data_IF_214046157185
#
_entry.id   IF_214046157185
#
_cell.length_a   1.000
_cell.length_b   1.000
_cell.length_c   1.000
_cell.angle_alpha   90.00
_cell.angle_beta   90.00
_cell.angle_gamma   90.00
#
_symmetry.space_group_name_H-M   'P 1'
#
loop_
_entity.id
_entity.type
_entity.pdbx_description
1 polymer ?
#
# COMPACT_ATOMS: atom_id res chain seq x y z
N UNK A 1 12.59 1.22 4.04
CA UNK A 1 11.99 -0.03 3.86
C UNK A 1 11.71 0.77 1.72
N UNK A 2 12.52 -0.08 1.34
CA UNK A 2 12.09 0.46 -0.05
C UNK A 2 11.21 -0.92 -0.97
N UNK A 3 9.81 -0.21 -1.27
CA UNK A 3 9.13 -1.42 -1.42
C UNK A 3 7.63 -0.26 -2.01
N UNK A 4 6.91 -1.02 -3.21
CA UNK A 4 5.59 -0.57 -3.30
C UNK A 4 4.66 -1.50 -2.57
N UNK A 5 3.69 -0.78 -2.06
CA UNK A 5 2.40 -1.56 -1.23
C UNK A 5 1.51 -0.72 -2.24
N UNK A 6 0.01 -2.22 -1.93
CA UNK A 6 -1.55 -1.67 -2.52
C UNK A 6 -2.04 -1.05 -0.89
N UNK A 7 -2.49 -0.54 -0.62
CA UNK A 7 -3.29 -0.03 0.28
C UNK A 7 -5.14 0.25 -0.03
N UNK A 8 -5.75 -0.94 0.80
CA UNK A 8 -7.56 -0.56 0.50
C UNK A 8 -8.18 -0.36 1.21
N UNK A 9 -9.57 0.07 1.45
CA UNK A 9 -10.55 0.46 2.51
C UNK A 9 -11.10 -0.86 3.02
N UNK A 10 -11.11 -2.19 2.53
CA UNK A 10 -11.58 -3.46 2.23
C UNK A 10 -11.18 -4.39 2.21
N UNK A 11 -11.18 -5.35 3.30
CA UNK A 11 -10.62 -6.15 3.33
C UNK A 11 -10.43 -7.26 1.82
N UNK A 12 -9.93 -8.39 2.31
CA UNK A 12 -9.43 -8.73 0.34
C UNK A 12 -9.37 -8.26 -0.48
N UNK A 13 -8.39 -6.90 0.26
CA UNK A 13 -7.67 -6.29 -0.73
C UNK A 13 -8.91 -5.44 -2.24
N UNK A 14 -10.51 -5.15 -1.45
CA UNK A 14 -11.45 -4.46 -2.08
C UNK A 14 -11.81 -3.27 -1.33
N UNK A 15 -12.98 -2.52 -2.27
CA UNK A 15 -13.33 -1.16 -2.00
C UNK A 15 -12.21 -0.18 -2.71
N UNK A 16 -11.85 0.80 -2.13
CA UNK A 16 -11.23 1.64 -2.76
C UNK A 16 -9.52 1.13 -2.20
N UNK A 17 -8.39 1.69 -3.31
CA UNK A 17 -6.92 0.70 -3.26
C UNK A 17 -6.42 1.75 -3.87
N UNK A 18 -5.25 2.48 -3.58
CA UNK A 18 -3.77 2.85 -3.53
C UNK A 18 -2.73 2.28 -3.40
N UNK A 19 -1.77 2.91 -4.22
CA UNK A 19 -0.51 2.21 -4.19
C UNK A 19 0.46 3.59 -3.56
N UNK A 20 1.05 2.83 -2.11
CA UNK A 20 1.80 4.06 -1.94
C UNK A 20 3.24 3.46 -1.73
N UNK A 21 4.00 4.24 -1.65
CA UNK A 21 5.64 3.78 -2.13
C UNK A 21 6.91 4.65 -0.91
N UNK A 22 7.56 4.02 -0.35
CA UNK A 22 8.54 4.81 1.07
C UNK A 22 7.70 5.01 2.28
N UNK A 23 8.47 5.98 2.84
CA UNK A 23 7.85 6.26 3.84
C UNK A 23 6.78 7.42 3.78
N UNK A 24 5.28 7.57 3.98
CA UNK A 24 4.44 8.28 3.90
C UNK A 24 3.72 8.93 5.17
N UNK A 25 4.08 9.52 5.20
CA UNK A 25 3.41 10.41 7.01
C UNK A 25 2.24 10.37 6.83
N UNK A 26 1.37 11.36 5.69
CA UNK A 26 0.34 11.48 5.16
C UNK A 26 -0.38 10.77 4.21
N UNK A 27 -1.27 9.58 4.82
CA UNK A 27 -2.14 9.27 3.54
C UNK A 27 -3.15 9.68 3.42
N UNK A 28 -2.98 10.92 2.32
CA UNK A 28 -3.91 12.16 2.03
C UNK A 28 -4.80 11.19 1.23
N UNK A 29 -6.53 11.79 1.74
CA UNK A 29 -7.19 11.22 0.47
C UNK A 29 -8.60 9.99 1.57
N UNK A 30 -8.10 10.09 2.41
CA UNK A 30 -9.33 9.24 3.18
C UNK A 30 -9.00 7.74 4.08
N UNK A 31 -7.78 7.49 3.42
CA UNK A 31 -7.02 6.34 3.89
C UNK A 31 -6.80 6.09 5.43
N UNK A 32 -6.98 7.16 5.87
CA UNK A 32 -6.52 7.19 7.30
C UNK A 32 -7.87 6.80 8.02
N UNK A 33 -7.75 6.00 9.42
CA UNK A 33 -8.02 5.10 9.56
C UNK A 33 -9.03 4.26 8.93
N UNK A 34 -9.47 3.99 7.36
CA UNK A 34 -9.84 3.05 6.79
C UNK A 34 -9.27 1.58 6.16
N UNK A 35 -8.08 1.79 6.52
CA UNK A 35 -7.27 0.91 5.61
C UNK A 35 -7.18 -0.75 6.56
N UNK A 36 -8.40 -1.51 5.67
CA UNK A 36 -8.09 -2.93 5.97
C UNK A 36 -7.64 -4.26 5.59
N UNK A 37 -7.06 -3.80 4.55
CA UNK A 37 -5.79 -4.63 4.04
C UNK A 37 -4.93 -3.99 2.93
N UNK A 38 -3.49 -4.71 2.92
CA UNK A 38 -2.07 -4.17 2.49
C UNK A 38 -1.68 -5.41 1.73
N UNK A 39 -1.14 -5.03 0.65
CA UNK A 39 -0.26 -6.30 0.27
C UNK A 39 1.04 -5.85 -0.36
N UNK A 40 2.25 -6.25 -0.52
CA UNK A 40 3.40 -5.90 -1.34
C UNK A 40 2.95 -5.57 -2.99
N UNK A 41 2.89 -5.02 -3.84
CA UNK A 41 2.75 -4.70 -5.25
C UNK A 41 3.79 -5.11 -6.41
N UNK A 42 3.59 -6.37 -6.58
CA UNK A 42 5.03 -7.20 -7.09
C UNK A 42 5.23 -6.14 -8.55
N UNK A 43 6.37 -5.41 -8.16
CA UNK A 43 7.15 -4.54 -9.09
C UNK A 43 8.47 -5.34 -8.91
N UNK A 44 8.76 -6.68 -8.78
CA UNK A 44 10.07 -7.63 -8.56
C UNK A 44 11.02 -6.89 -7.75
N UNK A 45 10.63 -6.77 -6.05
CA UNK A 45 11.90 -6.62 -5.35
C UNK A 45 12.55 -7.85 -6.24
N UNK A 46 13.59 -7.62 -6.25
CA UNK A 46 15.09 -8.56 -6.22
C UNK A 46 15.71 -7.77 -5.69
N UNK A 47 16.48 -8.08 -4.38
CA UNK A 47 17.74 -7.59 -4.07
C UNK A 47 19.08 -7.76 -5.16
N UNK A 48 18.62 -6.36 -5.72
CA UNK A 48 20.54 -6.58 -7.08
C UNK A 48 21.54 -6.80 -5.76
N UNK A 49 21.94 -7.60 -5.98
CA UNK A 49 23.58 -8.51 -5.05
C UNK A 49 24.60 -7.24 -4.99
#
# INVERSE_FOLDING_TARGET
>A
VQGRWEVCTDAEFRGRCRIVEGDIRNLIGGFNDSISSLRPVDGGWRPRR
#
